data_IF_143306706365
#
_entry.id   IF_143306706365
#
_cell.length_a   1.000
_cell.length_b   1.000
_cell.length_c   1.000
_cell.angle_alpha   90.00
_cell.angle_beta   90.00
_cell.angle_gamma   90.00
#
_symmetry.space_group_name_H-M   'P 1'
#
loop_
_entity.id
_entity.type
_entity.pdbx_description
1 polymer ?
#
# COMPACT_ATOMS: atom_id res chain seq x y z
N UNK A 1 7.79 19.44 -5.90
CA UNK A 1 8.32 18.28 -5.90
C UNK A 1 7.50 16.94 -4.84
N UNK A 2 6.05 17.48 -4.36
CA UNK A 2 6.08 16.59 -3.77
C UNK A 2 4.73 15.31 -4.47
N UNK A 3 4.49 14.75 -4.53
CA UNK A 3 2.82 13.56 -4.61
C UNK A 3 2.08 14.26 -4.35
N UNK A 4 1.00 16.23 -4.89
CA UNK A 4 0.29 16.41 -4.98
C UNK A 4 -0.56 15.86 -5.77
N UNK A 5 -1.78 16.33 -5.49
CA UNK A 5 -3.08 15.84 -6.18
C UNK A 5 -3.21 15.72 -8.13
N UNK A 6 -2.05 16.52 -8.20
CA UNK A 6 -1.78 16.46 -10.07
C UNK A 6 -0.77 14.62 -10.30
N UNK A 7 -0.66 14.05 -9.47
CA UNK A 7 0.30 12.50 -9.80
C UNK A 7 -0.52 12.18 -10.76
N UNK A 8 -1.32 12.30 -11.35
CA UNK A 8 -1.76 11.48 -12.66
C UNK A 8 -2.23 12.27 -13.77
N UNK A 9 -1.55 13.46 -13.89
CA UNK A 9 -2.41 14.29 -14.46
C UNK A 9 -0.78 15.48 -14.97
N UNK A 10 0.04 14.97 -15.70
CA UNK A 10 1.81 15.13 -15.61
C UNK A 10 1.72 15.54 -17.19
N UNK A 11 1.83 16.70 -17.53
CA UNK A 11 2.57 17.46 -18.83
C UNK A 11 3.61 16.40 -19.21
N UNK A 12 3.85 16.45 -20.74
CA UNK A 12 4.85 16.03 -21.39
C UNK A 12 5.90 16.24 -21.21
N UNK A 13 6.05 17.44 -20.76
CA UNK A 13 8.04 17.76 -19.43
C UNK A 13 7.64 17.57 -17.91
N UNK A 14 6.49 17.17 -17.37
CA UNK A 14 6.94 16.32 -16.00
C UNK A 14 6.91 15.14 -16.04
N UNK A 15 6.14 14.27 -17.40
CA UNK A 15 6.60 12.83 -17.87
C UNK A 15 8.29 12.67 -18.11
N UNK A 16 8.44 13.77 -18.92
CA UNK A 16 10.16 13.28 -19.19
C UNK A 16 10.37 13.24 -18.37
N UNK A 17 10.59 14.17 -16.89
CA UNK A 17 10.87 14.60 -16.09
C UNK A 17 11.27 13.36 -14.63
N UNK A 18 9.72 12.36 -14.96
CA UNK A 18 9.63 11.50 -14.34
C UNK A 18 10.63 10.26 -14.67
N UNK A 19 10.21 9.97 -16.11
CA UNK A 19 11.50 8.97 -16.64
C UNK A 19 12.79 8.88 -16.30
N UNK A 20 13.59 10.93 -16.89
CA UNK A 20 14.20 10.75 -16.43
C UNK A 20 15.22 10.71 -15.06
N UNK A 21 14.56 10.85 -13.77
CA UNK A 21 14.58 10.57 -12.67
C UNK A 21 14.72 9.41 -12.49
N UNK A 22 13.56 8.82 -12.43
CA UNK A 22 13.51 7.49 -12.38
C UNK A 22 14.49 6.54 -12.94
N UNK A 23 15.28 6.41 -14.54
CA UNK A 23 16.22 5.79 -14.91
C UNK A 23 17.57 6.59 -14.01
N UNK A 24 17.49 7.54 -13.67
CA UNK A 24 19.04 7.92 -12.99
C UNK A 24 19.15 7.20 -11.60
N UNK A 25 18.09 6.31 -10.91
CA UNK A 25 17.97 5.34 -9.76
C UNK A 25 18.11 4.27 -10.52
N UNK A 26 18.33 4.05 -11.52
CA UNK A 26 18.33 2.27 -12.09
C UNK A 26 19.68 1.73 -11.67
N UNK A 27 20.53 2.30 -11.83
CA UNK A 27 22.17 1.80 -11.16
C UNK A 27 21.82 1.26 -9.32
N UNK A 28 21.08 1.76 -8.59
CA UNK A 28 20.74 1.66 -7.17
C UNK A 28 19.66 0.18 -7.01
N UNK A 29 19.53 -0.36 -7.79
CA UNK A 29 18.08 -0.93 -7.95
C UNK A 29 18.57 -2.64 -7.58
N UNK A 30 18.34 -3.13 -7.14
CA UNK A 30 19.29 -4.78 -6.94
C UNK A 30 18.06 -5.78 -7.60
N UNK A 31 17.05 -5.17 -7.79
CA UNK A 31 16.48 -6.04 -8.80
C UNK A 31 14.71 -5.79 -8.48
N UNK A 32 13.95 -6.97 -9.54
CA UNK A 32 12.72 -6.93 -9.18
C UNK A 32 11.67 -8.25 -8.82
N UNK A 33 11.92 -8.47 -7.56
CA UNK A 33 11.73 -9.83 -6.53
C UNK A 33 10.04 -9.96 -6.29
N UNK A 34 9.52 -11.54 -6.17
CA UNK A 34 8.82 -11.94 -5.82
C UNK A 34 8.49 -11.63 -4.29
N UNK A 35 7.37 -11.84 -3.33
CA UNK A 35 7.53 -11.58 -2.31
C UNK A 35 8.42 -12.79 -0.91
N UNK A 36 8.65 -13.87 -1.72
CA UNK A 36 9.66 -14.45 -1.38
C UNK A 36 11.00 -13.88 -0.74
N UNK A 37 11.63 -13.48 -2.47
CA UNK A 37 12.76 -12.79 -2.74
C UNK A 37 13.08 -11.46 -1.88
N UNK A 38 11.79 -10.40 -1.97
CA UNK A 38 11.69 -9.60 -0.72
C UNK A 38 11.96 -9.60 0.82
N UNK A 39 11.47 -10.60 0.58
CA UNK A 39 11.71 -11.04 2.54
C UNK A 39 13.04 -11.55 2.92
N UNK A 40 13.41 -12.30 2.13
CA UNK A 40 14.91 -12.72 2.51
C UNK A 40 15.78 -11.89 2.01
N UNK A 41 15.54 -10.87 1.01
CA UNK A 41 16.58 -9.93 0.98
C UNK A 41 16.86 -8.54 2.16
N UNK A 42 15.59 -8.32 2.80
CA UNK A 42 15.42 -7.62 3.62
C UNK A 42 16.16 -8.12 4.74
N UNK A 43 15.61 -9.38 4.70
CA UNK A 43 15.64 -9.85 6.51
C UNK A 43 17.19 -10.18 6.33
N UNK A 44 18.17 -10.83 5.30
CA UNK A 44 19.58 -10.49 5.33
C UNK A 44 20.55 -9.77 5.22
N UNK A 45 20.17 -8.62 4.69
CA UNK A 45 20.35 -7.11 4.10
C UNK A 45 20.74 -6.92 3.09
N UNK A 46 21.02 -7.81 2.16
CA UNK A 46 20.80 -8.22 0.57
C UNK A 46 20.47 -7.01 -0.23
N UNK A 47 19.40 -6.33 0.46
CA UNK A 47 18.46 -5.15 0.07
C UNK A 47 18.11 -4.26 1.20
N UNK A 48 18.87 -3.05 1.17
CA UNK A 48 18.13 -2.35 2.08
C UNK A 48 16.88 -1.32 2.20
N UNK A 49 16.66 -1.56 1.01
CA UNK A 49 14.79 -0.61 1.26
C UNK A 49 14.39 -1.51 -0.23
N UNK A 50 13.08 -1.30 0.00
CA UNK A 50 11.74 -1.55 -1.11
C UNK A 50 10.89 -0.34 -1.29
N UNK A 51 10.22 -0.29 -2.59
CA UNK A 51 9.04 0.37 -3.07
C UNK A 51 8.04 -0.25 -2.15
N UNK A 52 7.72 1.02 -1.28
CA UNK A 52 6.77 0.11 -0.12
C UNK A 52 4.91 -0.14 -0.82
N UNK A 53 4.81 -1.30 -0.74
CA UNK A 53 3.31 -1.76 -0.93
C UNK A 53 2.46 -2.36 0.66
N UNK A 54 2.32 -1.16 1.60
CA UNK A 54 1.86 -1.64 2.46
C UNK A 54 2.83 -2.01 3.77
N UNK A 55 2.42 -1.36 5.56
CA UNK A 55 3.40 -1.96 7.16
C UNK A 55 3.64 -3.30 6.74
N UNK A 56 2.18 -4.22 6.12
CA UNK A 56 2.35 -5.58 6.15
C UNK A 56 3.68 -6.50 5.76
N UNK A 57 4.37 -6.20 5.03
CA UNK A 57 5.85 -6.72 4.77
C UNK A 57 6.19 -6.32 6.22
N UNK A 58 6.49 -5.35 6.06
CA UNK A 58 6.81 -5.01 7.40
C UNK A 58 7.00 -5.59 8.74
N UNK A 59 5.28 -5.72 8.96
CA UNK A 59 5.23 -6.51 10.13
C UNK A 59 5.32 -7.65 10.11
N UNK A 60 5.35 -8.45 9.09
CA UNK A 60 5.76 -9.89 8.81
C UNK A 60 6.79 -10.52 8.84
N UNK A 61 7.96 -9.51 8.82
CA UNK A 61 9.32 -9.49 8.82
C UNK A 61 9.94 -9.19 10.42
N UNK A 62 9.24 -8.17 11.04
CA UNK A 62 9.77 -8.12 12.11
C UNK A 62 8.92 -8.93 13.12
N UNK A 63 7.90 -9.86 12.75
CA UNK A 63 7.26 -10.98 13.68
C UNK A 63 8.20 -12.20 13.31
N UNK A 64 8.92 -12.28 12.18
CA UNK A 64 10.08 -12.98 12.48
C UNK A 64 11.78 -12.72 12.97
N UNK A 65 11.54 -11.62 13.49
CA UNK A 65 12.77 -11.00 14.17
C UNK A 65 13.49 -10.05 13.30
N UNK A 66 13.16 -9.78 12.25
CA UNK A 66 13.84 -9.06 11.05
C UNK A 66 13.53 -7.75 11.65
N UNK A 67 15.00 -6.44 11.85
CA UNK A 67 15.15 -5.54 12.30
C UNK A 67 14.67 -4.43 10.85
N UNK A 68 13.49 -4.18 10.28
CA UNK A 68 12.41 -3.52 9.30
C UNK A 68 11.65 -2.36 9.60
N UNK A 69 11.25 -1.35 9.02
CA UNK A 69 10.42 -0.62 9.25
C UNK A 69 10.07 0.13 8.13
N UNK A 70 8.72 0.79 8.08
CA UNK A 70 7.99 1.02 6.79
C UNK A 70 7.53 2.61 7.28
N UNK A 71 8.58 3.84 6.11
CA UNK A 71 8.00 5.14 6.48
C UNK A 71 7.10 5.73 5.30
N UNK A 72 6.38 6.13 5.48
CA UNK A 72 5.42 7.33 4.68
C UNK A 72 6.28 8.63 4.11
N UNK A 73 7.25 8.76 2.82
CA UNK A 73 8.13 10.12 2.94
C UNK A 73 7.55 10.92 2.80
N UNK A 74 8.24 12.43 3.05
CA UNK A 74 7.42 13.67 3.71
C UNK A 74 6.61 13.95 2.46
N UNK A 75 7.44 14.08 1.03
CA UNK A 75 6.96 14.26 0.20
C UNK A 75 5.43 13.54 -0.51
N UNK A 76 5.11 12.61 0.28
CA UNK A 76 3.71 12.02 0.59
C UNK A 76 4.10 10.37 -0.02
N UNK A 77 3.25 9.76 0.03
CA UNK A 77 2.81 8.31 -0.87
C UNK A 77 1.30 8.50 -1.18
N UNK A 78 1.14 6.94 -1.97
CA UNK A 78 -0.05 6.35 -2.88
C UNK A 78 -0.68 5.56 -2.17
N UNK A 79 -1.59 5.40 -1.66
CA UNK A 79 -3.10 4.91 -1.26
C UNK A 79 -3.25 3.77 -1.97
N UNK A 80 -3.33 2.80 -1.82
CA UNK A 80 -4.47 1.48 -2.74
C UNK A 80 -5.04 1.15 -1.78
N UNK A 81 -6.35 0.46 -2.61
CA UNK A 81 -7.33 -0.35 -1.93
C UNK A 81 -7.92 -1.64 -2.50
N UNK A 82 -8.26 -2.18 -1.60
CA UNK A 82 -8.33 -3.25 -2.33
C UNK A 82 -10.31 -3.26 -1.77
N UNK A 83 -11.09 -3.95 -2.96
CA UNK A 83 -12.50 -3.95 -2.56
C UNK A 83 -12.79 -5.08 -3.03
N UNK A 84 -13.92 -5.58 -2.46
CA UNK A 84 -14.69 -6.92 -2.62
C UNK A 84 -15.55 -6.58 -3.29
N UNK A 85 -15.99 -7.15 -4.63
CA UNK A 85 -16.78 -7.41 -5.74
C UNK A 85 -17.45 -8.19 -5.71
N UNK A 86 -18.53 -8.55 -6.75
CA UNK A 86 -19.34 -9.69 -6.95
C UNK A 86 -19.73 -9.69 -8.36
N UNK A 87 -18.49 -11.23 -8.68
CA UNK A 87 -18.71 -11.41 -10.44
C UNK A 87 -19.85 -11.53 -10.90
N UNK A 88 -20.16 -10.48 -12.46
CA UNK A 88 -21.32 -10.80 -13.20
C UNK A 88 -21.92 -11.96 -13.25
N UNK A 89 -23.43 -12.33 -12.71
CA UNK A 89 -24.21 -13.22 -12.98
C UNK A 89 -23.68 -14.76 -12.62
N UNK A 90 -23.05 -14.09 -10.89
CA UNK A 90 -23.00 -15.30 -9.96
C UNK A 90 -24.39 -15.50 -8.88
N UNK A 91 -24.43 -16.95 -9.52
CA UNK A 91 -25.37 -17.77 -8.38
C UNK A 91 -25.28 -17.57 -7.33
N UNK A 92 -24.42 -17.34 -6.71
CA UNK A 92 -23.85 -17.22 -4.95
C UNK A 92 -24.12 -15.52 -4.41
N UNK A 93 -24.45 -14.27 -5.33
CA UNK A 93 -24.47 -13.17 -4.85
C UNK A 93 -25.34 -12.85 -3.70
N UNK A 94 -26.05 -13.70 -2.86
CA UNK A 94 -26.53 -13.42 -1.96
C UNK A 94 -25.95 -13.91 -0.68
N UNK A 95 -25.07 -15.11 -0.59
CA UNK A 95 -24.18 -16.05 0.24
C UNK A 95 -23.22 -14.48 0.30
N UNK A 96 -22.40 -14.10 -1.43
CA UNK A 96 -21.23 -13.34 -0.82
C UNK A 96 -21.68 -11.94 -0.45
N UNK A 97 -23.01 -11.56 -0.48
CA UNK A 97 -23.36 -9.90 0.11
C UNK A 97 -23.56 -10.26 1.55
N UNK A 98 -23.62 -11.64 1.80
CA UNK A 98 -23.51 -11.53 3.53
C UNK A 98 -22.55 -11.29 3.91
N UNK A 99 -21.42 -12.26 3.20
CA UNK A 99 -20.24 -12.37 3.51
C UNK A 99 -19.40 -11.03 3.42
N UNK A 100 -19.22 -10.19 3.00
CA UNK A 100 -19.18 -8.49 2.47
C UNK A 100 -19.92 -7.85 3.45
N UNK A 101 -20.95 -8.14 4.06
CA UNK A 101 -21.51 -7.47 5.64
C UNK A 101 -20.97 -7.92 6.59
N UNK A 102 -20.49 -8.74 6.76
CA UNK A 102 -19.76 -9.48 7.83
C UNK A 102 -18.36 -8.76 7.93
N UNK A 103 -17.86 -8.74 6.02
CA UNK A 103 -16.05 -8.73 6.24
C UNK A 103 -16.14 -6.99 6.73
N UNK A 104 -17.11 -5.98 6.31
CA UNK A 104 -17.50 -4.78 6.67
C UNK A 104 -17.85 -4.18 8.35
N UNK A 105 -18.53 -5.34 8.73
CA UNK A 105 -18.53 -5.40 10.42
C UNK A 105 -17.50 -5.01 11.27
N UNK A 106 -17.40 -4.47 12.25
CA UNK A 106 -16.42 -4.38 13.39
C UNK A 106 -15.50 -6.14 13.43
N UNK A 107 -16.03 -6.62 14.11
CA UNK A 107 -15.62 -8.17 14.20
C UNK A 107 -14.74 -8.33 12.68
N UNK A 108 -15.60 -8.19 11.87
CA UNK A 108 -14.73 -8.75 10.09
C UNK A 108 -13.32 -8.12 9.87
N UNK A 109 -13.89 -6.50 9.94
CA UNK A 109 -12.13 -6.16 9.88
C UNK A 109 -11.55 -6.09 10.85
N UNK A 110 -11.56 -6.45 12.31
CA UNK A 110 -10.51 -7.13 13.22
C UNK A 110 -9.83 -7.81 12.76
N UNK A 111 -11.02 -9.27 12.41
CA UNK A 111 -10.26 -10.67 12.10
C UNK A 111 -9.21 -9.74 10.98
N UNK A 112 -9.73 -9.36 9.66
CA UNK A 112 -8.95 -8.73 8.90
C UNK A 112 -7.45 -7.99 9.24
N UNK A 113 -7.39 -7.37 10.40
CA UNK A 113 -6.45 -6.85 10.91
C UNK A 113 -5.38 -7.82 11.93
N UNK A 114 -5.88 -8.83 11.90
CA UNK A 114 -5.31 -9.89 12.66
C UNK A 114 -4.64 -10.81 11.67
N UNK A 115 -4.95 -10.89 10.37
CA UNK A 115 -4.27 -11.78 9.11
C UNK A 115 -2.69 -12.04 10.14
N UNK A 116 -1.99 -12.98 9.73
CA UNK A 116 -0.12 -12.98 9.60
C UNK A 116 0.14 -12.67 8.90
N UNK A 117 -0.56 -12.96 7.83
CA UNK A 117 0.35 -12.93 6.32
C UNK A 117 0.07 -11.03 5.52
N UNK A 118 -1.66 -10.88 5.82
CA UNK A 118 -1.80 -9.77 5.56
C UNK A 118 -2.44 -9.41 6.05
N UNK A 119 -2.40 -8.64 7.73
CA UNK A 119 -3.07 -7.57 7.97
C UNK A 119 -3.88 -6.41 7.13
N UNK A 120 -5.04 -6.76 7.16
CA UNK A 120 -5.73 -5.19 6.23
C UNK A 120 -6.31 -4.08 7.42
N UNK A 121 -6.29 -3.05 7.04
CA UNK A 121 -6.61 -1.90 7.84
C UNK A 121 -8.08 -2.08 8.20
N UNK A 122 -8.56 -1.55 9.33
CA UNK A 122 -9.67 -1.02 9.61
C UNK A 122 -10.51 -0.02 9.20
N UNK A 123 -10.78 0.34 7.88
CA UNK A 123 -11.39 1.29 7.38
C UNK A 123 -12.20 2.31 8.60
N UNK A 124 -13.46 1.61 9.07
CA UNK A 124 -14.65 2.01 10.03
C UNK A 124 -14.31 2.65 10.98
N UNK A 125 -14.84 3.81 11.78
CA UNK A 125 -14.69 3.88 13.38
C UNK A 125 -14.88 2.93 14.09
N UNK A 126 -16.36 1.89 13.63
CA UNK A 126 -16.60 0.44 14.65
C UNK A 126 -15.70 -0.20 14.55
N UNK A 127 -14.70 -0.84 13.45
CA UNK A 127 -13.63 -1.68 13.39
C UNK A 127 -12.78 -1.44 13.94
N UNK A 128 -12.17 0.18 13.68
CA UNK A 128 -10.40 0.59 14.27
C UNK A 128 -11.26 0.20 16.15
N UNK A 129 -12.44 0.95 16.38
CA UNK A 129 -12.11 0.91 18.30
C UNK A 129 -12.46 -0.39 18.61
N UNK A 130 -13.48 -1.27 17.65
CA UNK A 130 -12.79 -2.73 18.12
C UNK A 130 -11.41 -3.21 18.01
N UNK A 131 -10.64 -3.19 16.97
CA UNK A 131 -9.26 -3.56 17.46
C UNK A 131 -8.29 -2.99 18.07
N UNK A 132 -8.87 -1.81 18.76
CA UNK A 132 -7.82 -0.77 19.68
C UNK A 132 -7.99 -1.73 21.01
N UNK A 133 -9.43 -1.96 21.12
CA UNK A 133 -9.89 -2.92 22.39
C UNK A 133 -8.97 -4.23 22.08
N UNK A 134 -9.67 -5.03 21.22
CA UNK A 134 -9.29 -6.12 21.43
C UNK A 134 -8.24 -6.98 20.96
N UNK A 135 -7.39 -6.18 20.55
CA UNK A 135 -5.57 -5.84 19.66
C UNK A 135 -4.92 -4.61 20.08
N UNK A 136 -4.99 -3.90 20.85
CA UNK A 136 -4.37 -2.45 21.23
C UNK A 136 -2.43 -2.95 20.27
N UNK A 137 -1.79 -4.10 20.22
CA UNK A 137 -0.84 -4.38 19.87
C UNK A 137 -0.51 -3.69 18.50
N UNK A 138 -1.46 -4.73 17.72
CA UNK A 138 -1.71 -4.60 16.00
C UNK A 138 -2.31 -2.96 15.98
N UNK A 139 -3.12 -2.46 16.53
CA UNK A 139 -3.42 -1.20 16.19
C UNK A 139 -2.49 -0.17 16.59
N UNK A 140 -1.38 -0.12 17.69
CA UNK A 140 -0.20 0.96 16.83
C UNK A 140 0.99 0.08 16.48
N UNK A 141 0.85 -1.01 15.83
CA UNK A 141 1.64 -1.54 14.84
C UNK A 141 1.70 -0.87 13.14
N UNK A 142 -0.27 -0.81 13.20
CA UNK A 142 -0.86 -0.42 11.98
C UNK A 142 -0.61 1.22 12.41
N UNK A 143 -0.66 1.80 13.31
CA UNK A 143 -0.58 3.05 13.31
C UNK A 143 -2.42 3.72 12.84
N UNK A 144 -3.34 2.75 13.87
CA UNK A 144 -4.49 2.98 13.77
C UNK A 144 -5.37 3.77 15.07
N UNK A 145 -4.24 4.33 15.70
CA UNK A 145 -4.79 5.50 16.36
C UNK A 145 -4.49 6.93 16.29
N UNK A 146 -5.46 7.44 16.57
CA UNK A 146 -5.14 8.99 16.53
C UNK A 146 -4.28 9.95 17.11
N UNK A 147 -3.55 10.51 15.71
CA UNK A 147 -2.52 10.78 16.23
C UNK A 147 -1.02 10.26 16.22
N UNK A 148 -0.71 9.85 15.81
CA UNK A 148 0.28 8.19 14.62
C UNK A 148 0.60 9.09 13.76
N UNK A 149 2.07 9.07 13.32
CA UNK A 149 2.66 9.39 11.91
C UNK A 149 2.24 9.34 11.59
N UNK A 150 2.13 8.00 10.70
CA UNK A 150 1.27 7.20 9.68
C UNK A 150 -0.44 6.81 9.86
N UNK A 151 -1.05 7.32 10.60
CA UNK A 151 -2.43 7.38 10.47
C UNK A 151 -2.80 7.75 9.19
N UNK A 152 -3.61 6.39 8.31
CA UNK A 152 -3.73 6.64 6.75
C UNK A 152 -4.64 8.33 6.88
N UNK A 153 -6.17 7.95 8.06
CA UNK A 153 -6.99 8.76 7.16
C UNK A 153 -6.81 10.49 7.50
N UNK A 154 -6.15 10.72 8.70
CA UNK A 154 -5.02 12.24 9.07
C UNK A 154 -4.12 12.26 7.87
N UNK A 155 -3.73 11.37 7.52
CA UNK A 155 -2.30 11.81 6.23
C UNK A 155 -3.08 12.11 4.84
N UNK A 156 -4.29 11.60 4.73
CA UNK A 156 -5.32 11.49 3.55
C UNK A 156 -6.02 12.96 3.66
N UNK A 157 -6.54 13.32 4.81
CA UNK A 157 -7.14 14.54 5.02
C UNK A 157 -5.85 15.76 4.79
N UNK A 158 -4.60 15.78 5.47
CA UNK A 158 -3.70 16.61 5.59
C UNK A 158 -3.12 16.47 3.76
N UNK A 159 -3.79 15.80 3.12
CA UNK A 159 -2.84 15.78 1.35
C UNK A 159 -1.50 15.15 1.30
N UNK A 160 -1.28 14.48 2.62
CA UNK A 160 0.39 13.53 2.01
C UNK A 160 0.37 12.11 1.30
N UNK A 161 -0.86 11.46 2.03
CA UNK A 161 -1.12 10.69 1.13
C UNK A 161 -2.74 11.16 -0.02
N UNK A 162 -2.54 10.16 -1.38
CA UNK A 162 -3.49 10.49 -2.24
C UNK A 162 -4.21 9.03 -2.87
N UNK A 163 -5.04 9.12 -3.01
CA UNK A 163 -5.67 7.81 -3.59
C UNK A 163 -5.32 7.42 -4.93
N UNK A 164 -4.76 5.96 -5.00
CA UNK A 164 -4.29 5.33 -6.52
C UNK A 164 -5.54 6.07 -7.49
N UNK A 165 -5.05 6.78 -8.62
CA UNK A 165 -5.61 6.64 -9.68
C UNK A 165 -4.97 6.02 -10.92
N UNK A 166 -5.30 6.55 -12.12
CA UNK A 166 -4.73 6.85 -13.69
C UNK A 166 -4.26 7.46 -13.92
N UNK A 167 -3.27 7.34 -14.99
CA UNK A 167 -2.98 8.22 -15.77
C UNK A 167 -3.90 9.15 -16.50
N UNK A 168 -3.76 10.39 -16.81
CA UNK A 168 -4.60 11.19 -17.19
C UNK A 168 -4.61 11.64 -18.27
N UNK A 169 -3.11 12.25 -19.12
CA UNK A 169 -2.24 12.70 -19.87
C UNK A 169 -1.99 11.61 -20.77
N UNK A 170 -0.96 10.84 -20.22
CA UNK A 170 -0.26 9.69 -21.48
C UNK A 170 -1.29 8.17 -20.88
N UNK A 171 -1.17 7.40 -21.79
CA UNK A 171 -1.80 6.59 -21.78
C UNK A 171 -1.48 5.13 -20.98
N UNK A 172 -1.92 4.17 -20.36
CA UNK A 172 -1.56 3.22 -19.64
C UNK A 172 -0.28 1.62 -20.18
N UNK A 173 -0.22 2.38 -21.84
CA UNK A 173 0.66 1.51 -22.47
C UNK A 173 1.71 2.38 -22.46
N UNK A 174 2.01 3.68 -22.80
CA UNK A 174 3.10 4.70 -22.39
C UNK A 174 3.79 4.49 -20.71
N UNK A 175 2.96 4.37 -20.16
CA UNK A 175 3.63 3.99 -18.89
C UNK A 175 4.21 2.56 -18.59
N UNK A 176 3.50 1.30 -19.72
CA UNK A 176 4.23 0.10 -19.51
C UNK A 176 5.44 0.06 -20.13
N UNK A 177 5.29 0.38 -21.22
CA UNK A 177 6.47 0.54 -22.03
C UNK A 177 7.72 1.16 -21.46
N UNK A 178 7.37 2.23 -20.87
CA UNK A 178 8.57 2.81 -20.15
C UNK A 178 9.00 2.28 -18.79
N UNK A 179 8.29 1.03 -18.56
CA UNK A 179 8.52 0.40 -17.04
C UNK A 179 9.06 -0.71 -17.48
N UNK A 180 8.68 -1.38 -18.47
CA UNK A 180 9.25 -2.81 -19.21
C UNK A 180 10.81 -2.29 -19.79
N UNK A 181 11.27 -0.86 -19.95
CA UNK A 181 12.33 -0.24 -20.85
C UNK A 181 12.95 -0.34 -19.32
N UNK A 182 12.45 0.66 -18.01
CA UNK A 182 13.27 0.25 -16.91
C UNK A 182 13.76 -0.40 -16.29
N UNK A 183 13.17 -1.95 -16.55
CA UNK A 183 13.14 -2.78 -15.79
C UNK A 183 14.72 -3.52 -17.00
N UNK A 184 14.80 -3.43 -17.84
CA UNK A 184 15.72 -4.38 -19.12
C UNK A 184 17.35 -3.58 -18.92
N UNK A 185 16.94 -2.42 -18.58
CA UNK A 185 18.25 -0.98 -18.40
C UNK A 185 19.26 -1.25 -17.67
#
# INVERSE_FOLDING_TARGET
>A
NGNGSDLWDLSDDQWSAVQEKTMSLRPQVGGFFDYGGTFNGLKNGEMLAMCGIGDWITGALERDGATVASIIPQEGGIQWTESYCIGKGSEKADIVKSFIQYMLSPEGQTKSAQMIAYPGFAITKAGRAMLQEVDPAEARRSHQYDGMENEPVALINEGRIHYRDIPQQQSLEDWNDFWSEYKNA
#
